data_IF_002666075463
#
_entry.id   IF_002666075463
#
_cell.length_a   1.000
_cell.length_b   1.000
_cell.length_c   1.000
_cell.angle_alpha   90.00
_cell.angle_beta   90.00
_cell.angle_gamma   90.00
#
_symmetry.space_group_name_H-M   'P 1'
#
loop_
_entity.id
_entity.type
_entity.pdbx_description
1 polymer ?
#
# COMPACT_ATOMS: atom_id res chain seq x y z
N UNK A 1 5.10 -10.83 -35.58
CA UNK A 1 4.08 -11.20 -34.47
C UNK A 1 3.56 -10.13 -33.73
N UNK A 2 2.08 -9.94 -33.49
CA UNK A 2 1.81 -8.78 -32.34
C UNK A 2 1.59 -9.57 -31.27
N UNK A 3 2.21 -8.11 -30.12
CA UNK A 3 1.71 -8.33 -29.01
C UNK A 3 0.67 -7.27 -28.14
N UNK A 4 -0.25 -7.91 -27.13
CA UNK A 4 -1.02 -7.63 -26.37
C UNK A 4 -0.46 -6.21 -25.76
N UNK A 5 -1.20 -5.29 -25.12
CA UNK A 5 -0.62 -4.27 -24.49
C UNK A 5 -1.96 -3.65 -23.54
N UNK A 6 -1.81 -3.52 -22.44
CA UNK A 6 -2.34 -3.25 -21.06
C UNK A 6 -2.19 -1.67 -20.83
N UNK A 7 -3.32 -1.38 -21.27
CA UNK A 7 -3.54 0.35 -20.64
C UNK A 7 -3.04 0.60 -19.41
N UNK A 8 -2.29 1.63 -18.92
CA UNK A 8 -2.96 2.34 -17.26
C UNK A 8 -4.04 1.87 -16.48
N UNK A 9 -4.78 2.76 -17.49
CA UNK A 9 -6.50 2.68 -17.27
C UNK A 9 -6.92 1.38 -17.17
N UNK A 10 -6.32 0.24 -17.15
CA UNK A 10 -7.12 -1.33 -16.77
C UNK A 10 -7.03 -1.35 -15.62
N UNK A 11 -6.42 -0.81 -14.89
CA UNK A 11 -5.62 -0.60 -13.71
C UNK A 11 -7.28 0.47 -12.53
N UNK A 12 -7.58 0.93 -13.31
CA UNK A 12 -8.51 2.48 -12.27
C UNK A 12 -9.56 1.73 -12.88
N UNK A 13 -10.09 0.91 -13.77
CA UNK A 13 -11.47 0.32 -14.37
C UNK A 13 -11.47 -0.84 -13.50
N UNK A 14 -11.16 -1.52 -13.09
CA UNK A 14 -10.83 -2.67 -12.61
C UNK A 14 -10.85 -2.45 -10.59
N UNK A 15 -10.06 -1.40 -9.89
CA UNK A 15 -9.84 -1.05 -9.00
C UNK A 15 -11.11 -0.21 -8.70
N UNK A 16 -10.39 1.16 -8.69
CA UNK A 16 -11.17 2.56 -8.47
C UNK A 16 -12.85 2.67 -8.97
N UNK A 17 -13.19 1.96 -9.68
CA UNK A 17 -14.69 2.08 -10.67
C UNK A 17 -15.10 1.03 -10.39
N UNK A 18 -15.01 0.09 -9.75
CA UNK A 18 -15.77 -1.06 -9.09
C UNK A 18 -16.27 -0.86 -7.59
N UNK A 19 -15.67 0.41 -6.86
CA UNK A 19 -15.88 0.49 -5.44
C UNK A 19 -16.86 1.40 -5.29
N UNK A 20 -18.10 1.30 -4.87
CA UNK A 20 -19.16 1.96 -5.00
C UNK A 20 -19.06 3.08 -3.72
N UNK A 21 -17.97 3.39 -3.34
CA UNK A 21 -17.37 4.73 -2.28
C UNK A 21 -16.72 4.49 -1.17
N UNK A 22 -16.30 5.38 -0.65
CA UNK A 22 -15.49 5.03 0.62
C UNK A 22 -15.93 4.01 1.92
N UNK A 23 -16.82 3.44 2.30
CA UNK A 23 -17.28 2.67 3.47
C UNK A 23 -17.25 1.40 2.53
N UNK A 24 -17.44 1.27 1.22
CA UNK A 24 -16.86 -0.12 0.99
C UNK A 24 -15.41 -0.38 0.57
N UNK A 25 -15.12 0.65 0.44
CA UNK A 25 -13.14 1.05 -0.29
C UNK A 25 -12.60 0.87 1.44
N UNK A 26 -12.76 1.29 2.58
CA UNK A 26 -12.76 0.62 4.14
C UNK A 26 -13.29 -0.34 4.57
N UNK A 27 -13.93 -0.88 3.93
CA UNK A 27 -14.22 -2.46 4.00
C UNK A 27 -13.65 -3.50 3.54
N UNK A 28 -13.34 -2.92 2.23
CA UNK A 28 -11.99 -4.30 1.07
C UNK A 28 -10.90 -4.25 2.36
N UNK A 29 -10.44 -3.43 2.70
CA UNK A 29 -9.42 -2.69 3.12
C UNK A 29 -9.14 -3.66 4.52
N UNK A 30 -10.16 -4.10 5.58
CA UNK A 30 -10.45 -4.26 6.47
C UNK A 30 -10.78 -5.72 5.94
N UNK A 31 -11.08 -6.23 4.95
CA UNK A 31 -11.09 -7.67 4.62
C UNK A 31 -10.01 -8.02 4.29
N UNK A 32 -8.85 -7.47 4.08
CA UNK A 32 -7.44 -7.45 3.22
C UNK A 32 -7.07 -7.70 4.85
N UNK A 33 -7.05 -7.18 6.07
CA UNK A 33 -6.57 -7.42 7.22
C UNK A 33 -7.11 -8.54 7.94
N UNK A 34 -7.99 -8.40 7.64
CA UNK A 34 -8.61 -10.13 8.14
C UNK A 34 -7.96 -10.97 7.44
N UNK A 35 -7.86 -11.26 6.19
CA UNK A 35 -6.93 -12.40 5.57
C UNK A 35 -5.66 -12.02 5.97
N UNK A 36 -4.74 -11.30 6.29
CA UNK A 36 -3.15 -11.03 6.60
C UNK A 36 -3.19 -11.84 8.28
N UNK A 37 -4.80 -12.33 8.70
CA UNK A 37 -4.46 -12.43 10.14
C UNK A 37 -3.92 -11.58 11.37
N UNK A 38 -4.57 -10.18 11.20
CA UNK A 38 -4.75 -9.33 11.59
C UNK A 38 -5.44 -9.16 12.98
N UNK A 39 -5.43 -9.37 14.11
CA UNK A 39 -6.63 -9.19 15.43
C UNK A 39 -7.06 -7.55 15.36
N UNK A 40 -6.11 -6.43 15.46
CA UNK A 40 -6.90 -5.42 15.58
C UNK A 40 -6.50 -4.50 13.63
N UNK A 41 -7.22 -4.02 13.48
CA UNK A 41 -7.33 -2.86 12.65
C UNK A 41 -7.41 -1.51 13.29
N UNK A 42 -6.85 -0.70 12.87
CA UNK A 42 -7.04 1.02 13.25
C UNK A 42 -7.31 1.77 12.29
N UNK A 43 -8.25 2.80 12.22
CA UNK A 43 -8.42 3.73 11.22
C UNK A 43 -8.35 5.22 12.06
N UNK A 44 -7.40 6.10 11.52
CA UNK A 44 -7.94 7.24 12.04
C UNK A 44 -7.73 8.61 10.93
N UNK A 45 -8.95 9.23 11.15
CA UNK A 45 -9.03 10.62 10.03
C UNK A 45 -8.34 11.62 10.80
N UNK A 46 -7.26 12.17 10.46
CA UNK A 46 -7.12 13.16 10.74
C UNK A 46 -7.44 14.65 9.32
N UNK A 47 -8.64 15.29 10.10
CA UNK A 47 -9.26 16.49 9.41
C UNK A 47 -8.30 17.45 8.60
N UNK A 48 -7.46 17.93 9.52
CA UNK A 48 -6.37 19.21 9.51
C UNK A 48 -4.84 18.81 8.43
N UNK A 49 -4.87 17.72 8.34
CA UNK A 49 -3.88 17.23 7.64
C UNK A 49 -4.36 16.38 6.03
N UNK A 50 -5.57 16.52 6.14
CA UNK A 50 -6.41 15.68 5.40
C UNK A 50 -5.81 14.16 4.79
N UNK A 51 -5.73 13.61 6.52
CA UNK A 51 -4.43 12.03 6.01
C UNK A 51 -5.26 11.11 6.57
N UNK A 52 -5.71 9.57 6.12
CA UNK A 52 -6.30 8.73 6.94
C UNK A 52 -4.87 7.71 7.02
N UNK A 53 -4.98 7.21 7.95
CA UNK A 53 -3.93 6.58 8.19
C UNK A 53 -4.56 4.80 8.29
N UNK A 54 -4.29 3.69 8.21
CA UNK A 54 -5.07 2.61 8.38
C UNK A 54 -4.10 1.72 8.48
N UNK A 55 -4.03 0.98 10.01
CA UNK A 55 -3.19 0.13 10.77
C UNK A 55 -3.52 -1.49 10.57
N UNK A 56 -2.65 -2.44 10.51
CA UNK A 56 -3.23 -3.63 10.67
C UNK A 56 -2.01 -4.38 11.46
N UNK A 57 -2.28 -5.56 12.25
CA UNK A 57 -1.37 -6.16 12.89
C UNK A 57 -1.31 -7.75 12.35
N UNK A 58 -1.56 -7.23 11.06
CA UNK A 58 -1.30 -8.89 10.30
C UNK A 58 0.29 -9.50 10.24
N UNK A 59 0.17 -10.86 9.38
CA UNK A 59 1.32 -11.14 8.99
C UNK A 59 2.45 -10.29 8.04
N UNK A 60 1.76 -9.49 7.42
CA UNK A 60 2.52 -8.01 6.69
C UNK A 60 2.91 -8.78 5.20
N UNK A 61 3.67 -8.69 4.76
CA UNK A 61 4.68 -8.59 3.74
C UNK A 61 6.09 -8.29 3.37
N UNK A 62 6.61 -9.28 2.64
CA UNK A 62 7.98 -9.38 2.49
C UNK A 62 8.34 -8.28 1.41
N UNK A 63 9.57 -7.84 0.84
CA UNK A 63 9.57 -6.86 -0.72
C UNK A 63 8.75 -7.91 -1.86
N UNK A 64 9.56 -9.30 -1.74
CA UNK A 64 9.22 -9.73 -2.91
C UNK A 64 7.39 -10.29 -3.13
N UNK A 65 7.03 -10.87 -1.80
CA UNK A 65 5.64 -10.45 -1.94
C UNK A 65 4.75 -9.09 -1.95
N UNK A 66 5.69 -8.46 -1.57
CA UNK A 66 4.92 -6.63 -1.64
C UNK A 66 5.32 -6.43 -3.74
N UNK A 67 6.09 -7.45 -4.18
CA UNK A 67 6.19 -6.50 -5.75
C UNK A 67 5.14 -7.98 -6.56
N UNK A 68 5.46 -9.07 -6.41
CA UNK A 68 4.70 -9.85 -6.56
C UNK A 68 3.14 -10.45 -6.47
N UNK A 69 2.63 -9.74 -5.21
CA UNK A 69 0.98 -9.67 -4.86
C UNK A 69 0.63 -8.57 -4.98
N UNK A 70 1.09 -7.39 -3.87
CA UNK A 70 0.63 -6.35 -3.78
C UNK A 70 0.55 -5.42 -4.89
N UNK A 71 1.46 -5.25 -5.69
CA UNK A 71 1.77 -4.12 -7.01
C UNK A 71 1.23 -5.03 -8.78
N UNK A 72 1.12 -6.28 -8.32
CA UNK A 72 0.35 -7.47 -9.55
C UNK A 72 -0.71 -7.66 -9.11
N UNK A 73 -1.33 -7.03 -10.49
CA UNK A 73 -3.09 -7.55 -10.80
C UNK A 73 -3.06 -9.46 -11.02
N UNK A 74 -4.41 -9.46 -11.28
CA UNK A 74 -4.78 -11.20 -11.24
C UNK A 74 -3.88 -12.08 -10.98
N UNK A 75 -3.27 -11.67 -9.68
CA UNK A 75 -2.93 -13.13 -9.01
C UNK A 75 -3.53 -13.67 -8.57
N UNK A 76 -3.34 -15.54 -8.97
CA UNK A 76 -4.22 -16.36 -8.80
C UNK A 76 -4.08 -17.23 -7.42
N UNK A 77 -4.26 -16.50 -6.24
CA UNK A 77 -4.56 -17.01 -4.70
C UNK A 77 -4.99 -18.62 -4.89
N UNK A 78 -5.78 -18.81 -5.34
CA UNK A 78 -6.52 -19.84 -5.16
C UNK A 78 -6.67 -21.35 -6.59
N UNK A 79 -5.66 -21.60 -7.38
CA UNK A 79 -5.19 -22.21 -8.36
C UNK A 79 -3.81 -22.93 -8.11
N UNK A 80 -4.01 -24.32 -7.40
CA UNK A 80 -2.96 -25.13 -7.60
C UNK A 80 -2.50 -25.34 -8.45
N UNK A 81 -1.60 -24.61 -9.24
CA UNK A 81 -0.53 -24.98 -10.40
C UNK A 81 1.08 -25.23 -10.00
N UNK A 82 1.80 -26.09 -10.23
CA UNK A 82 3.32 -26.24 -10.21
C UNK A 82 3.64 -25.11 -10.52
N UNK A 83 3.23 -23.90 -11.39
CA UNK A 83 4.45 -22.51 -11.44
C UNK A 83 3.26 -21.57 -11.01
N UNK A 84 2.64 -21.53 -10.20
CA UNK A 84 1.58 -20.83 -9.43
C UNK A 84 2.15 -19.98 -8.14
N UNK A 85 2.27 -18.89 -7.91
CA UNK A 85 2.69 -18.08 -6.73
C UNK A 85 2.40 -19.07 -5.41
N UNK A 86 3.03 -19.75 -4.94
CA UNK A 86 2.84 -20.07 -3.58
C UNK A 86 2.41 -19.45 -2.55
N UNK A 87 1.39 -19.93 -1.95
CA UNK A 87 -0.26 -19.79 -1.10
C UNK A 87 0.29 -18.85 0.01
N UNK A 88 -0.21 -17.43 -0.17
CA UNK A 88 -0.25 -16.39 1.22
C UNK A 88 0.60 -17.07 2.53
N UNK A 89 1.22 -16.47 3.37
CA UNK A 89 1.41 -17.13 4.37
C UNK A 89 0.39 -16.94 5.53
N UNK A 90 0.73 -18.06 6.36
CA UNK A 90 -0.18 -18.40 7.12
C UNK A 90 0.03 -18.35 8.59
N UNK A 91 -0.67 -17.92 9.33
CA UNK A 91 -0.66 -17.58 10.58
C UNK A 91 -1.12 -19.17 11.80
N UNK A 92 -0.15 -20.07 11.80
CA UNK A 92 -0.46 -21.56 12.16
C UNK A 92 -0.51 -21.18 13.79
N UNK A 93 -0.55 -20.33 14.61
CA UNK A 93 -0.92 -20.27 15.82
C UNK A 93 -2.14 -20.08 16.06
N UNK A 94 -3.16 -19.81 14.75
CA UNK A 94 -4.15 -19.06 14.93
C UNK A 94 -5.15 -19.77 13.98
N UNK A 95 -6.42 -19.90 14.67
CA UNK A 95 -7.40 -20.55 13.65
C UNK A 95 -7.61 -20.26 12.09
N UNK A 96 -7.55 -21.19 10.88
CA UNK A 96 -7.83 -21.09 9.55
C UNK A 96 -8.60 -19.68 9.34
N UNK A 97 -8.67 -18.53 9.09
CA UNK A 97 -9.52 -17.95 8.47
C UNK A 97 -9.96 -18.13 7.27
N UNK A 98 -11.55 -18.29 6.98
CA UNK A 98 -12.32 -17.89 5.89
C UNK A 98 -11.79 -16.53 4.92
N UNK A 99 -10.98 -16.73 4.13
CA UNK A 99 -10.75 -15.52 2.96
C UNK A 99 -11.90 -14.80 2.46
N UNK A 100 -12.01 -13.83 2.84
CA UNK A 100 -12.97 -12.59 2.42
C UNK A 100 -12.72 -12.28 1.09
N UNK A 101 -11.24 -11.53 1.16
CA UNK A 101 -10.95 -11.41 -0.20
C UNK A 101 -10.66 -11.67 -1.12
N UNK A 102 -11.94 -12.02 -2.69
CA UNK A 102 -12.49 -13.09 -3.78
C UNK A 102 -11.14 -12.38 -4.81
N UNK A 103 -10.79 -11.27 -5.06
CA UNK A 103 -10.78 -10.60 -6.59
C UNK A 103 -9.12 -9.89 -6.59
N UNK A 104 -8.63 -10.05 -6.42
CA UNK A 104 -7.04 -9.29 -6.63
C UNK A 104 -7.31 -7.50 -6.32
N UNK A 105 -8.74 -7.34 -6.25
CA UNK A 105 -8.98 -5.84 -6.47
C UNK A 105 -9.07 -4.99 -5.12
N UNK A 106 -9.16 -5.90 -4.25
CA UNK A 106 -9.89 -5.28 -2.90
C UNK A 106 -8.49 -3.91 -2.16
N UNK A 107 -7.50 -4.21 -2.77
CA UNK A 107 -6.26 -3.07 -2.78
C UNK A 107 -6.31 -2.34 -3.20
N UNK A 108 -6.75 -2.41 -4.54
CA UNK A 108 -6.70 -1.30 -5.32
C UNK A 108 -8.44 -0.22 -5.09
N UNK A 109 -9.07 -0.30 -3.91
CA UNK A 109 -9.89 0.57 -3.28
C UNK A 109 -9.50 1.28 -2.85
N UNK A 110 -7.70 1.63 -2.43
CA UNK A 110 -7.61 2.60 -1.78
C UNK A 110 -7.04 3.68 -2.50
N UNK A 111 -7.50 3.95 -3.95
CA UNK A 111 -7.40 4.46 -5.02
C UNK A 111 -8.67 5.09 -5.16
N UNK A 112 -9.46 4.71 -4.38
CA UNK A 112 -11.24 5.29 -4.10
C UNK A 112 -11.19 6.42 -2.70
N UNK A 113 -10.41 6.02 -2.21
CA UNK A 113 -9.80 7.02 -1.00
C UNK A 113 -9.17 8.31 -1.61
N UNK A 114 -7.73 8.14 -1.83
CA UNK A 114 -6.97 9.28 -1.90
C UNK A 114 -6.29 8.96 -3.43
N UNK A 115 -5.99 10.08 -4.05
CA UNK A 115 -5.01 9.75 -5.37
C UNK A 115 -3.57 9.11 -4.70
N UNK A 116 -3.47 8.98 -3.30
CA UNK A 116 -1.63 8.87 -3.33
C UNK A 116 -1.77 8.29 -2.04
N UNK A 117 -0.92 7.18 -2.15
CA UNK A 117 -0.21 6.06 -0.63
C UNK A 117 0.75 6.26 -0.24
N UNK A 118 0.85 5.97 1.01
CA UNK A 118 2.40 5.52 1.30
C UNK A 118 1.82 4.52 2.22
N UNK A 119 2.10 3.23 1.67
CA UNK A 119 2.27 1.84 2.48
C UNK A 119 3.78 1.59 2.84
N UNK A 120 3.13 1.04 4.24
CA UNK A 120 4.45 0.54 4.95
C UNK A 120 4.14 -0.97 5.75
N UNK A 121 5.23 -1.70 5.38
CA UNK A 121 4.75 -3.10 6.00
C UNK A 121 5.76 -4.21 6.16
N UNK A 122 5.78 -4.95 6.86
CA UNK A 122 6.71 -5.84 7.99
C UNK A 122 6.13 -7.02 7.58
N UNK A 123 6.61 -8.42 7.24
CA UNK A 123 6.50 -9.26 7.44
C UNK A 123 7.01 -9.87 8.38
N UNK A 124 6.29 -10.84 9.55
CA UNK A 124 6.12 -11.28 10.59
C UNK A 124 5.98 -13.04 10.24
N UNK A 125 7.43 -13.76 10.68
CA UNK A 125 6.85 -15.30 10.38
C UNK A 125 7.54 -15.87 11.83
N UNK A 126 6.16 -16.01 12.33
CA UNK A 126 6.53 -16.72 13.76
C UNK A 126 6.98 -15.57 14.76
N UNK A 127 7.59 -15.32 15.57
CA UNK A 127 8.18 -14.53 16.10
C UNK A 127 9.67 -13.63 15.60
N UNK A 128 10.10 -13.83 14.24
CA UNK A 128 10.77 -12.74 13.41
C UNK A 128 10.36 -11.78 12.50
N UNK A 129 10.23 -10.56 12.97
CA UNK A 129 10.33 -9.75 12.34
C UNK A 129 11.32 -9.58 10.61
N UNK A 130 10.64 -9.09 9.35
CA UNK A 130 11.07 -9.01 8.17
C UNK A 130 11.69 -7.62 8.17
N UNK A 131 12.68 -7.32 7.21
CA UNK A 131 12.66 -5.92 6.69
C UNK A 131 11.23 -5.06 6.49
N UNK A 132 11.52 -3.60 7.26
CA UNK A 132 9.81 -2.37 6.26
C UNK A 132 10.25 -2.65 4.88
N UNK A 133 9.10 -2.46 4.51
CA UNK A 133 9.14 -2.52 2.64
C UNK A 133 8.18 -1.06 2.84
N UNK A 134 8.69 0.23 2.25
CA UNK A 134 8.10 0.93 2.16
C UNK A 134 8.19 1.48 0.71
N UNK A 135 6.60 1.73 0.48
CA UNK A 135 6.69 2.34 -1.00
C UNK A 135 5.68 3.27 -1.29
N UNK A 136 5.51 4.37 -2.42
CA UNK A 136 5.11 5.40 -2.43
C UNK A 136 4.33 5.44 -3.93
N UNK A 137 2.95 5.36 -3.86
CA UNK A 137 2.22 5.09 -5.13
C UNK A 137 1.06 6.70 -5.14
N UNK A 138 1.14 7.09 -6.71
CA UNK A 138 0.17 8.13 -7.20
C UNK A 138 -0.74 7.36 -7.88
N UNK A 139 -1.98 7.28 -7.19
CA UNK A 139 -3.01 6.69 -8.42
C UNK A 139 -3.85 7.65 -9.71
N UNK A 140 -3.21 8.95 -9.77
CA UNK A 140 -3.53 9.48 -10.58
C UNK A 140 -2.85 9.56 -12.04
N UNK A 141 -1.37 8.06 -11.75
CA UNK A 141 -1.08 7.85 -13.30
C UNK A 141 -1.58 6.87 -13.74
N UNK A 142 -2.42 5.93 -12.79
CA UNK A 142 -3.50 4.86 -13.57
C UNK A 142 -4.55 5.39 -14.01
N UNK A 143 -4.68 6.71 -14.11
CA UNK A 143 -6.37 6.82 -14.67
C UNK A 143 -5.60 8.43 -16.05
N UNK A 144 -4.02 8.11 -16.42
CA UNK A 144 -3.84 8.62 -18.01
C UNK A 144 -4.04 7.95 -18.53
N UNK A 145 -4.82 8.04 -20.21
CA UNK A 145 -5.14 7.43 -21.33
C UNK A 145 -3.81 7.15 -22.11
N UNK A 146 -3.01 7.86 -21.71
CA UNK A 146 -1.70 7.33 -23.05
C UNK A 146 -0.80 6.29 -22.30
N UNK A 147 -0.54 6.29 -20.96
CA UNK A 147 -0.15 5.17 -20.17
C UNK A 147 -0.16 3.44 -20.74
N UNK A 148 1.42 3.13 -20.53
CA UNK A 148 1.06 1.51 -20.60
C UNK A 148 1.24 1.74 -18.90
N UNK A 149 0.89 0.20 -18.49
CA UNK A 149 1.14 -0.20 -16.82
C UNK A 149 2.32 -0.34 -17.11
N UNK A 150 3.32 -0.95 -18.18
CA UNK A 150 4.69 -1.28 -17.95
C UNK A 150 5.78 0.67 -17.85
N UNK A 151 5.26 1.56 -18.19
CA UNK A 151 5.47 2.67 -18.07
C UNK A 151 5.42 3.23 -16.51
N UNK A 152 4.70 3.07 -15.91
CA UNK A 152 4.43 3.34 -14.03
C UNK A 152 5.69 2.66 -13.27
N UNK A 153 6.49 3.53 -12.94
CA UNK A 153 7.46 3.25 -12.07
C UNK A 153 7.46 3.37 -10.23
N UNK A 154 7.35 2.36 -9.50
CA UNK A 154 6.79 2.86 -8.19
C UNK A 154 7.93 2.63 -6.99
N UNK A 155 8.34 3.74 -6.77
CA UNK A 155 9.59 3.81 -5.68
C UNK A 155 9.01 3.28 -4.64
N UNK A 156 10.40 2.46 -4.05
CA UNK A 156 10.21 1.36 -3.22
C UNK A 156 11.46 1.76 -2.20
N UNK A 157 11.44 1.06 -1.06
CA UNK A 157 13.14 1.37 -0.11
C UNK A 157 12.62 -0.09 0.97
N UNK A 158 13.92 -0.58 1.53
CA UNK A 158 14.14 -1.54 2.40
C UNK A 158 14.18 -0.91 3.54
N UNK A 159 13.97 -1.52 4.78
CA UNK A 159 14.52 -1.51 5.73
C UNK A 159 15.21 -2.13 6.88
N UNK A 160 16.07 -2.66 7.67
CA UNK A 160 16.67 -3.90 8.24
C UNK A 160 15.35 -4.16 9.34
N UNK A 161 15.68 -4.93 10.20
CA UNK A 161 14.87 -5.27 11.17
C UNK A 161 14.98 -4.44 12.60
N UNK A 162 14.06 -3.93 13.30
CA UNK A 162 14.16 -2.64 14.05
C UNK A 162 14.53 -1.56 13.45
N UNK A 163 14.43 -1.31 12.64
CA UNK A 163 14.81 -0.20 11.47
C UNK A 163 13.56 0.48 11.21
N UNK A 164 13.39 2.35 11.53
CA UNK A 164 11.97 2.74 10.93
C UNK A 164 12.23 4.02 9.62
N UNK A 165 11.46 4.04 9.18
CA UNK A 165 11.79 5.34 8.12
C UNK A 165 11.78 6.54 8.57
N UNK A 166 12.65 7.24 8.04
CA UNK A 166 12.59 8.43 8.38
C UNK A 166 12.03 9.76 7.40
N UNK A 167 11.58 10.73 8.47
CA UNK A 167 10.84 11.75 7.62
C UNK A 167 11.59 12.12 6.41
N UNK A 168 13.05 12.48 6.00
CA UNK A 168 13.99 12.57 4.83
C UNK A 168 13.75 11.42 3.53
N UNK A 169 13.67 10.05 4.45
CA UNK A 169 13.45 9.09 3.32
C UNK A 169 12.16 9.27 2.49
N UNK A 170 11.14 9.59 3.16
CA UNK A 170 9.77 9.88 2.86
C UNK A 170 9.76 10.79 1.87
N UNK A 171 10.81 11.91 2.29
CA UNK A 171 10.79 13.51 0.70
C UNK A 171 11.95 12.54 0.03
N UNK A 172 12.76 11.74 -0.09
CA UNK A 172 13.33 10.84 -0.95
C UNK A 172 12.77 10.26 -1.89
N UNK A 173 12.01 9.06 -1.48
CA UNK A 173 10.59 8.71 -1.82
C UNK A 173 9.81 9.39 -2.66
N UNK A 174 9.45 10.48 -2.80
CA UNK A 174 8.53 11.59 -3.21
C UNK A 174 9.20 12.70 -4.10
N UNK A 175 10.66 12.30 -4.15
CA UNK A 175 11.64 13.10 -5.22
C UNK A 175 12.01 11.96 -6.26
N UNK A 176 12.17 10.56 -5.95
CA UNK A 176 11.90 9.76 -6.84
C UNK A 176 10.41 9.32 -7.42
N UNK A 177 9.28 9.27 -7.13
CA UNK A 177 8.33 9.54 -7.47
C UNK A 177 8.03 10.46 -8.81
N UNK A 178 8.74 12.29 -8.32
CA UNK A 178 8.77 13.27 -8.89
C UNK A 178 9.40 12.97 -10.92
N UNK A 179 10.88 12.35 -10.18
CA UNK A 179 11.17 11.99 -11.45
C UNK A 179 11.11 10.76 -12.23
N UNK A 180 10.04 9.87 -11.63
CA UNK A 180 9.61 9.08 -12.68
C UNK A 180 8.67 9.78 -13.03
N UNK A 181 7.73 10.54 -12.84
CA UNK A 181 6.98 10.64 -13.68
C UNK A 181 7.54 12.26 -14.75
N UNK A 182 8.66 12.98 -14.26
CA UNK A 182 9.57 13.75 -15.33
C UNK A 182 9.74 13.17 -16.34
N UNK A 183 10.78 11.56 -16.09
CA UNK A 183 10.62 10.44 -17.28
C UNK A 183 9.88 10.33 -18.42
N UNK A 184 8.72 10.90 -18.18
CA UNK A 184 7.49 10.23 -18.74
C UNK A 184 6.64 11.95 -19.22
N UNK A 185 7.77 12.48 -19.78
CA UNK A 185 7.45 14.03 -20.46
C UNK A 185 7.35 14.03 -22.02
N UNK A 186 7.63 12.48 -22.39
CA UNK A 186 7.55 12.02 -24.19
C UNK A 186 5.88 11.46 -24.00
N UNK A 187 5.51 11.47 -22.93
CA UNK A 187 4.33 10.11 -23.10
C UNK A 187 3.06 11.24 -22.49
N UNK A 188 3.20 12.09 -21.33
CA UNK A 188 2.19 13.17 -21.04
C UNK A 188 2.65 14.32 -21.30
N UNK A 189 1.61 15.78 -21.47
CA UNK A 189 2.03 16.45 -21.17
C UNK A 189 2.93 17.10 -20.31
N UNK A 190 3.53 18.61 -20.34
CA UNK A 190 4.09 19.34 -19.08
C UNK A 190 3.45 19.66 -18.08
N UNK A 191 1.80 19.99 -18.34
CA UNK A 191 1.17 20.45 -17.50
C UNK A 191 0.35 19.26 -16.59
N UNK A 192 0.29 18.35 -17.14
CA UNK A 192 -0.02 16.73 -16.45
C UNK A 192 1.32 16.70 -15.13
N UNK A 193 2.60 16.46 -15.93
CA UNK A 193 3.87 16.52 -15.00
C UNK A 193 3.49 17.49 -13.85
N UNK A 194 3.31 18.51 -14.00
CA UNK A 194 3.45 19.78 -12.60
C UNK A 194 2.67 19.44 -11.99
N UNK A 195 1.01 19.28 -12.68
CA UNK A 195 -0.23 18.67 -11.81
C UNK A 195 0.41 17.33 -10.63
N UNK A 196 0.59 16.36 -11.55
CA UNK A 196 0.87 15.33 -10.38
C UNK A 196 2.10 15.72 -9.48
N UNK A 197 3.33 16.51 -9.64
CA UNK A 197 4.40 16.89 -8.96
C UNK A 197 3.67 17.23 -8.08
N UNK A 198 2.94 18.90 -7.77
CA UNK A 198 2.30 19.40 -7.30
C UNK A 198 1.22 18.68 -6.20
N UNK A 199 0.80 17.62 -6.85
CA UNK A 199 0.08 16.71 -5.74
C UNK A 199 0.69 16.06 -4.64
N UNK A 200 1.92 15.02 -5.20
CA UNK A 200 3.08 14.48 -4.68
C UNK A 200 3.47 15.86 -3.55
N UNK A 201 4.03 16.95 -4.03
CA UNK A 201 4.32 17.60 -2.83
C UNK A 201 3.05 18.12 -1.64
N UNK A 202 2.36 18.21 -1.88
CA UNK A 202 0.87 18.03 -0.25
C UNK A 202 0.96 17.12 0.28
N UNK A 203 1.56 15.54 -0.58
CA UNK A 203 1.35 14.54 0.43
C UNK A 203 2.09 15.08 1.73
N UNK A 204 1.87 15.24 2.72
CA UNK A 204 2.67 15.01 4.27
C UNK A 204 2.45 14.28 5.32
N UNK A 205 3.75 13.20 5.54
CA UNK A 205 3.66 12.61 6.53
C UNK A 205 5.24 12.04 7.08
N UNK A 206 4.73 12.75 8.39
CA UNK A 206 6.13 12.32 9.03
C UNK A 206 5.89 11.15 9.82
N UNK A 207 6.48 9.88 9.51
CA UNK A 207 6.52 8.32 10.67
C UNK A 207 7.15 8.60 11.95
N UNK A 208 7.91 9.48 12.64
CA UNK A 208 8.35 9.75 13.68
C UNK A 208 7.06 10.49 14.76
N UNK A 209 6.88 11.51 14.05
CA UNK A 209 5.52 12.46 14.76
C UNK A 209 4.20 11.31 14.62
N UNK A 210 3.66 10.97 13.67
CA UNK A 210 2.54 10.15 13.56
C UNK A 210 2.80 8.78 14.50
N UNK A 211 3.68 8.45 14.63
CA UNK A 211 4.53 6.91 15.19
C UNK A 211 3.95 7.51 16.83
N UNK A 212 4.48 8.51 17.11
CA UNK A 212 4.11 8.80 18.77
C UNK A 212 2.95 9.57 18.86
N UNK A 213 2.74 10.41 18.13
CA UNK A 213 1.19 11.03 18.37
C UNK A 213 0.06 9.79 18.75
N UNK A 214 0.04 9.01 18.00
CA UNK A 214 -0.93 7.49 18.02
C UNK A 214 -0.57 7.07 19.31
N UNK A 215 0.80 6.50 19.41
CA UNK A 215 0.68 5.84 20.58
C UNK A 215 0.29 6.63 22.11
N UNK A 216 0.80 7.80 21.86
CA UNK A 216 0.16 8.70 22.97
C UNK A 216 -1.29 8.76 23.15
N UNK A 217 -2.37 8.89 21.94
CA UNK A 217 -3.35 8.13 21.63
C UNK A 217 -4.16 7.31 22.38
N UNK A 218 -3.54 6.14 22.01
CA UNK A 218 -3.80 4.89 22.29
C UNK A 218 -3.65 4.74 23.82
N UNK A 219 -2.37 4.80 24.19
CA UNK A 219 -2.31 4.73 25.39
C UNK A 219 -3.35 5.75 26.89
N UNK A 220 -3.52 7.14 26.18
CA UNK A 220 -4.69 8.02 26.61
C UNK A 220 -6.20 7.19 27.18
N UNK A 221 -6.82 6.48 26.01
CA UNK A 221 -7.85 5.71 25.36
C UNK A 221 -7.58 4.38 26.41
N UNK A 222 -6.90 3.73 26.93
CA UNK A 222 -6.42 3.08 27.67
C UNK A 222 -6.17 1.63 26.79
N UNK A 223 -5.98 1.34 25.65
CA UNK A 223 -5.52 0.31 24.35
C UNK A 223 -4.31 0.34 24.68
N UNK A 224 -4.29 -0.96 25.65
CA UNK A 224 -2.70 -1.06 25.63
C UNK A 224 -2.76 -2.81 24.87
N UNK A 225 -2.13 -2.97 24.06
CA UNK A 225 -0.66 -4.34 23.80
C UNK A 225 0.26 -3.24 23.07
N UNK A 226 1.74 -3.17 23.66
CA UNK A 226 2.36 -2.31 22.65
C UNK A 226 2.48 -2.45 21.53
N UNK A 227 3.14 -2.02 20.70
CA UNK A 227 2.75 -1.63 19.37
C UNK A 227 4.09 -2.52 18.76
N UNK A 228 3.74 -3.90 18.77
CA UNK A 228 5.00 -4.96 18.12
C UNK A 228 5.67 -4.77 16.98
N UNK A 229 4.57 -4.21 16.20
CA UNK A 229 4.56 -4.22 14.76
C UNK A 229 5.14 -2.84 13.64
N UNK A 230 5.25 -1.89 14.36
CA UNK A 230 5.73 -0.67 14.13
C UNK A 230 6.53 0.31 14.95
N UNK A 231 7.44 -1.13 15.64
CA UNK A 231 8.52 -0.36 17.36
C UNK A 231 9.32 0.61 16.62
N UNK A 232 8.96 2.29 17.09
CA UNK A 232 10.58 2.91 16.84
C UNK A 232 11.63 2.76 17.94
N UNK A 233 11.22 1.25 18.93
CA UNK A 233 12.09 1.48 19.76
C UNK A 233 12.53 -0.35 20.22
#
# INVERSE_FOLDING_TARGET
>A
MAKIRTKARTLDMLGRQQIAGIPTALSELFKNAHDAYADNVEVDYIRNGNLLILRDNGLGMTLDEFEERWLTIGTDSKFEDEDALAQPAVDDTKNKRQVMGEKGIGRLAIAAIGPQVLVMTRAKRGKELGKLVVAFVNWTLFSLPSLDLNDIEIPVITKDDGENVSLSEIEELKEQAKNNIRNLQKKISGSKINYICEQIDKFKYDPEYWSNQLNKLDIGLGLIKTRDHLRLD
#
